data_IF_193203488043
#
_entry.id   IF_193203488043
#
_cell.length_a   1.000
_cell.length_b   1.000
_cell.length_c   1.000
_cell.angle_alpha   90.00
_cell.angle_beta   90.00
_cell.angle_gamma   90.00
#
_symmetry.space_group_name_H-M   'P 1'
#
loop_
_entity.id
_entity.type
_entity.pdbx_description
1 polymer ?
#
# COMPACT_ATOMS: atom_id res chain seq x y z
N UNK A 1 44.25 -57.82 -43.28
CA UNK A 1 43.86 -56.44 -43.65
C UNK A 1 42.66 -56.18 -42.33
N UNK A 2 42.96 -55.80 -41.04
CA UNK A 2 42.07 -55.50 -40.27
C UNK A 2 41.29 -54.30 -39.85
N UNK A 3 40.00 -54.70 -40.52
CA UNK A 3 39.33 -53.45 -40.05
C UNK A 3 38.64 -52.96 -38.84
N UNK A 4 39.04 -51.46 -38.27
CA UNK A 4 38.73 -50.82 -36.77
C UNK A 4 37.47 -50.52 -36.87
N UNK A 5 36.44 -50.69 -36.11
CA UNK A 5 34.90 -50.32 -36.09
C UNK A 5 35.30 -48.82 -34.69
N UNK A 6 35.06 -47.96 -34.82
CA UNK A 6 35.11 -46.60 -34.29
C UNK A 6 33.52 -46.67 -33.55
N UNK A 7 33.71 -47.07 -32.55
CA UNK A 7 31.85 -46.99 -32.26
C UNK A 7 32.02 -45.28 -31.19
N UNK A 8 31.53 -44.31 -32.00
CA UNK A 8 31.34 -42.90 -31.47
C UNK A 8 30.14 -43.05 -30.57
N UNK A 9 30.28 -42.65 -28.74
CA UNK A 9 29.17 -42.56 -27.98
C UNK A 9 29.01 -40.95 -27.91
N UNK A 10 27.77 -40.96 -28.62
CA UNK A 10 26.80 -39.36 -28.39
C UNK A 10 26.62 -39.40 -26.66
N UNK A 11 27.56 -38.38 -26.36
CA UNK A 11 26.45 -37.74 -24.55
C UNK A 11 26.22 -37.00 -25.22
N UNK A 12 24.37 -37.19 -24.57
CA UNK A 12 23.24 -36.14 -25.11
C UNK A 12 23.23 -35.85 -23.61
N UNK A 13 23.60 -34.68 -23.43
CA UNK A 13 23.80 -33.58 -22.41
C UNK A 13 22.37 -33.10 -22.18
N UNK A 14 21.70 -33.55 -20.99
CA UNK A 14 20.12 -32.94 -21.08
C UNK A 14 21.16 -31.90 -20.17
N UNK A 15 20.99 -30.80 -20.73
CA UNK A 15 20.37 -29.21 -19.81
C UNK A 15 18.72 -28.70 -19.71
N UNK A 16 19.15 -28.98 -18.13
CA UNK A 16 17.56 -28.74 -17.68
C UNK A 16 17.99 -27.43 -17.49
N UNK A 17 17.28 -26.32 -18.92
CA UNK A 17 16.50 -25.55 -18.14
C UNK A 17 15.79 -24.96 -17.40
N UNK A 18 16.56 -24.66 -15.85
CA UNK A 18 15.62 -23.76 -14.76
C UNK A 18 15.33 -22.82 -15.38
N UNK A 19 13.91 -22.62 -15.95
CA UNK A 19 12.77 -21.78 -15.95
C UNK A 19 13.23 -20.83 -15.08
N UNK A 20 13.49 -19.35 -15.19
CA UNK A 20 12.93 -17.93 -13.91
C UNK A 20 11.84 -17.95 -14.53
N UNK A 21 11.20 -18.23 -13.43
CA UNK A 21 9.76 -18.33 -13.57
C UNK A 21 9.88 -16.29 -12.65
N UNK A 22 9.35 -15.84 -13.87
CA UNK A 22 9.05 -14.21 -13.19
C UNK A 22 7.98 -14.81 -12.72
N UNK A 23 7.73 -14.65 -11.51
CA UNK A 23 6.79 -14.50 -10.47
C UNK A 23 6.02 -13.02 -10.83
N UNK A 24 4.25 -13.15 -10.92
CA UNK A 24 3.67 -11.70 -11.20
C UNK A 24 4.31 -10.92 -9.89
N UNK A 25 4.63 -9.85 -10.41
CA UNK A 25 5.23 -9.28 -8.74
C UNK A 25 3.47 -8.76 -7.93
N UNK A 26 2.82 -8.43 -8.53
CA UNK A 26 1.18 -8.41 -8.18
C UNK A 26 1.06 -9.51 -7.28
N UNK A 27 1.14 -10.76 -7.88
CA UNK A 27 0.64 -12.07 -6.99
C UNK A 27 1.54 -12.21 -5.78
N UNK A 28 3.25 -11.44 -5.90
CA UNK A 28 4.14 -11.60 -4.76
C UNK A 28 3.47 -10.96 -3.56
N UNK A 29 3.30 -9.28 -3.99
CA UNK A 29 2.38 -8.71 -2.58
C UNK A 29 1.02 -9.08 -2.60
N UNK A 30 0.08 -9.41 -3.81
CA UNK A 30 -0.93 -9.60 -2.79
C UNK A 30 -1.04 -11.02 -2.10
N UNK A 31 0.17 -11.67 -2.28
CA UNK A 31 0.32 -13.07 -1.21
C UNK A 31 1.22 -12.90 -0.07
N UNK A 32 1.78 -11.69 -0.05
CA UNK A 32 1.91 -11.38 1.39
C UNK A 32 1.24 -10.63 1.97
N UNK A 33 0.18 -9.86 1.33
CA UNK A 33 -0.67 -8.77 2.04
C UNK A 33 -2.02 -9.52 2.82
N UNK A 34 -2.00 -11.14 1.83
CA UNK A 34 -3.35 -11.93 2.48
C UNK A 34 -2.58 -12.54 3.59
N UNK A 35 -1.73 -12.76 4.25
CA UNK A 35 -1.37 -13.51 5.49
C UNK A 35 -1.69 -12.46 6.64
N UNK A 36 -2.28 -11.13 6.76
CA UNK A 36 -2.31 -10.68 7.94
C UNK A 36 -3.79 -10.18 7.18
N UNK A 37 -4.64 -10.35 7.60
CA UNK A 37 -6.24 -9.75 7.08
C UNK A 37 -6.69 -8.65 7.89
N UNK A 38 -6.66 -8.39 9.20
CA UNK A 38 -6.90 -7.33 10.50
C UNK A 38 -5.49 -7.44 11.44
N UNK A 39 -5.41 -6.31 11.77
CA UNK A 39 -4.06 -5.33 12.43
C UNK A 39 -4.35 -4.05 13.01
N UNK A 40 -3.81 -3.87 13.80
CA UNK A 40 -3.86 -2.17 14.33
C UNK A 40 -2.08 -2.39 14.19
N UNK A 41 -1.60 -0.93 14.14
CA UNK A 41 -0.36 -0.24 14.73
C UNK A 41 -0.34 1.01 14.99
N UNK A 42 0.50 1.36 15.37
CA UNK A 42 0.71 2.93 15.61
C UNK A 42 1.80 3.41 14.46
N UNK A 43 2.01 4.53 13.76
CA UNK A 43 2.72 5.66 13.11
C UNK A 43 3.17 6.54 13.37
N UNK A 44 4.57 6.52 13.45
CA UNK A 44 4.97 8.13 12.56
C UNK A 44 5.12 8.70 11.37
N UNK A 45 4.37 9.47 11.01
CA UNK A 45 4.48 10.23 10.04
C UNK A 45 5.38 10.90 9.85
N UNK A 46 6.48 11.35 8.45
CA UNK A 46 6.98 11.94 8.15
C UNK A 46 6.98 12.36 7.00
N UNK A 47 6.67 14.23 6.62
CA UNK A 47 6.65 14.74 5.48
C UNK A 47 8.12 15.32 5.18
N UNK A 48 8.89 15.17 4.10
CA UNK A 48 10.31 15.90 3.86
C UNK A 48 10.18 16.65 2.03
N UNK A 49 10.95 17.73 1.84
CA UNK A 49 10.87 18.06 0.76
C UNK A 49 11.91 17.15 -0.12
N UNK A 50 12.70 17.80 -1.28
CA UNK A 50 13.17 16.76 -2.40
C UNK A 50 14.95 16.43 -1.72
N UNK A 51 15.27 17.59 -0.61
CA UNK A 51 16.76 17.77 -0.13
C UNK A 51 16.44 16.43 1.32
N UNK A 52 15.88 15.96 1.83
CA UNK A 52 15.33 15.30 2.69
C UNK A 52 15.34 16.18 4.07
N UNK A 53 14.85 17.51 4.00
CA UNK A 53 14.64 18.58 4.98
C UNK A 53 13.44 17.92 5.81
N UNK A 54 13.16 17.78 6.30
CA UNK A 54 12.03 17.49 7.56
C UNK A 54 11.24 18.77 7.60
N UNK A 55 9.85 18.53 7.05
CA UNK A 55 9.34 19.61 7.18
C UNK A 55 7.24 19.73 8.49
N UNK A 56 7.95 18.21 8.61
CA UNK A 56 6.80 17.96 9.50
C UNK A 56 6.77 16.65 9.92
N UNK A 57 6.30 16.57 11.41
CA UNK A 57 6.24 15.00 11.88
C UNK A 57 5.46 14.99 12.65
N UNK A 58 4.48 13.72 12.30
CA UNK A 58 3.33 13.62 13.42
C UNK A 58 2.73 11.98 13.65
N UNK A 59 2.09 11.64 15.14
CA UNK A 59 2.56 10.36 15.25
C UNK A 59 0.41 10.39 15.39
N UNK A 60 0.22 8.96 14.77
CA UNK A 60 -1.05 8.31 14.88
C UNK A 60 -1.34 7.14 15.18
N UNK A 61 -2.09 6.52 14.52
CA UNK A 61 -2.77 5.28 14.33
C UNK A 61 -3.92 4.47 13.22
N UNK A 62 -3.72 3.57 13.12
CA UNK A 62 -3.86 2.53 11.87
C UNK A 62 -4.60 1.54 12.32
N UNK A 63 -5.90 1.14 11.74
CA UNK A 63 -6.40 0.06 12.09
C UNK A 63 -7.17 -0.67 10.48
N UNK A 64 -6.93 -1.72 9.98
CA UNK A 64 -6.88 -2.26 8.81
C UNK A 64 -7.92 -3.55 9.19
N UNK A 65 -8.89 -3.84 8.65
CA UNK A 65 -9.22 -4.70 8.16
C UNK A 65 -9.93 -5.44 6.20
N UNK A 66 -9.13 -6.41 5.85
CA UNK A 66 -9.21 -6.13 4.54
C UNK A 66 -10.42 -7.52 4.33
N UNK A 67 -11.27 -7.11 3.09
CA UNK A 67 -11.12 -6.09 2.24
C UNK A 67 -11.54 -4.70 2.47
N UNK A 68 -10.58 -3.63 2.21
CA UNK A 68 -11.29 -2.11 1.78
C UNK A 68 -11.75 -1.75 3.35
N UNK A 69 -11.85 -1.96 4.86
CA UNK A 69 -12.20 -0.98 5.69
C UNK A 69 -10.51 -0.95 6.08
N UNK A 70 -10.63 0.51 6.62
CA UNK A 70 -9.32 1.28 6.92
C UNK A 70 -10.12 2.27 8.45
N UNK A 71 -9.43 2.82 9.04
CA UNK A 71 -9.31 3.65 9.80
C UNK A 71 -7.85 4.46 10.03
N UNK A 72 -7.41 5.48 10.10
CA UNK A 72 -6.18 6.10 10.24
C UNK A 72 -6.76 7.33 10.63
N UNK A 73 -6.27 7.71 12.33
CA UNK A 73 -6.23 9.14 12.91
C UNK A 73 -4.69 9.84 12.83
N UNK A 74 -4.38 10.63 12.12
CA UNK A 74 -3.25 11.42 12.70
C UNK A 74 -3.55 12.30 13.46
N UNK A 75 -2.47 12.49 14.52
CA UNK A 75 -2.77 13.49 15.88
C UNK A 75 -2.08 15.02 15.57
N UNK A 76 -2.83 15.65 16.56
CA UNK A 76 -2.84 16.69 16.15
C UNK A 76 -0.97 17.81 16.38
N UNK A 77 -0.67 18.68 15.68
CA UNK A 77 -1.02 19.79 14.84
C UNK A 77 -2.11 19.32 14.06
N UNK A 78 -2.11 18.90 12.50
CA UNK A 78 -2.61 18.91 11.49
C UNK A 78 -3.58 17.30 11.62
N UNK A 79 -4.49 17.52 12.94
CA UNK A 79 -5.31 16.33 13.16
C UNK A 79 -6.26 15.87 12.15
N UNK A 80 -6.11 14.69 11.66
CA UNK A 80 -6.93 13.81 10.41
C UNK A 80 -7.38 13.00 10.34
N UNK A 81 -8.56 12.53 9.98
CA UNK A 81 -9.18 11.03 10.40
C UNK A 81 -9.86 10.70 8.67
N UNK A 82 -8.92 9.33 8.45
CA UNK A 82 -9.10 8.58 7.41
C UNK A 82 -10.09 7.18 7.22
N UNK A 83 -11.54 7.28 7.30
CA UNK A 83 -12.45 6.37 7.74
C UNK A 83 -12.65 5.43 6.65
N UNK A 84 -12.76 3.87 6.56
CA UNK A 84 -13.23 3.77 4.88
C UNK A 84 -13.96 2.45 6.09
N UNK A 85 -15.27 2.21 5.44
CA UNK A 85 -16.61 1.40 5.94
C UNK A 85 -16.26 0.00 4.77
N UNK A 86 -15.30 0.07 3.74
CA UNK A 86 -15.07 -0.87 2.46
C UNK A 86 -16.06 -0.08 1.18
N UNK A 87 -16.76 0.32 1.19
CA UNK A 87 -17.68 1.41 0.51
C UNK A 87 -17.62 2.43 0.00
N UNK A 88 -17.64 3.55 1.27
CA UNK A 88 -17.64 4.95 1.04
C UNK A 88 -16.03 5.70 2.00
N UNK A 89 -15.85 6.39 1.45
CA UNK A 89 -14.14 6.67 2.44
C UNK A 89 -14.50 8.29 2.90
N UNK A 90 -14.60 8.81 3.89
CA UNK A 90 -14.69 9.89 4.82
C UNK A 90 -13.11 10.28 5.32
N UNK A 91 -13.32 11.18 4.77
CA UNK A 91 -12.07 12.34 4.74
C UNK A 91 -12.48 13.60 5.83
N UNK A 92 -11.98 13.46 7.30
CA UNK A 92 -12.16 14.40 7.90
C UNK A 92 -11.34 14.80 8.79
N UNK A 93 -11.78 16.19 8.62
CA UNK A 93 -10.42 17.23 9.34
C UNK A 93 -10.94 18.05 10.16
N UNK A 94 -11.13 17.67 11.82
CA UNK A 94 -11.55 18.50 12.37
C UNK A 94 -11.17 20.10 12.72
N UNK A 95 -10.30 20.42 12.55
CA UNK A 95 -9.73 22.17 12.58
C UNK A 95 -10.31 22.94 11.97
N UNK A 96 -10.83 22.51 10.51
CA UNK A 96 -11.51 23.13 9.46
C UNK A 96 -13.22 22.95 9.92
N UNK A 97 -13.23 21.59 10.78
CA UNK A 97 -14.48 21.25 10.63
C UNK A 97 -15.26 20.86 9.20
N UNK A 98 -14.71 20.12 8.21
CA UNK A 98 -14.91 19.38 7.26
C UNK A 98 -14.64 18.18 6.94
N UNK A 99 -15.80 17.52 6.50
CA UNK A 99 -15.58 16.04 5.66
C UNK A 99 -15.74 15.82 4.54
N UNK A 100 -14.38 15.49 3.48
CA UNK A 100 -14.82 14.88 2.25
C UNK A 100 -15.30 13.77 2.16
N UNK A 101 -16.17 13.13 1.07
CA UNK A 101 -16.72 11.99 0.89
C UNK A 101 -16.43 11.21 -0.30
N UNK A 102 -15.67 10.53 -0.58
CA UNK A 102 -15.29 9.49 -1.45
C UNK A 102 -15.61 8.06 -1.85
N UNK A 103 -16.04 8.35 -3.39
CA UNK A 103 -16.00 6.33 -3.75
C UNK A 103 -14.57 5.41 -3.74
N UNK A 104 -14.18 4.50 -3.17
CA UNK A 104 -13.12 3.44 -3.39
C UNK A 104 -12.39 4.09 -4.44
N UNK A 105 -12.90 4.52 -5.68
CA UNK A 105 -11.74 4.58 -6.92
C UNK A 105 -11.69 5.70 -6.66
N UNK A 106 -11.78 7.04 -6.28
CA UNK A 106 -11.39 8.22 -6.02
C UNK A 106 -10.59 8.72 -4.94
N UNK A 107 -10.72 7.65 -3.82
CA UNK A 107 -10.13 7.66 -2.86
C UNK A 107 -8.74 7.17 -3.22
N UNK A 108 -8.67 5.95 -3.56
CA UNK A 108 -7.21 5.50 -3.94
C UNK A 108 -6.35 6.52 -4.62
N UNK A 109 -6.74 6.98 -5.94
CA UNK A 109 -5.76 8.15 -6.72
C UNK A 109 -5.78 9.08 -5.64
N UNK A 110 -6.62 9.82 -4.66
CA UNK A 110 -6.31 10.96 -3.81
C UNK A 110 -5.96 10.81 -2.57
N UNK A 111 -5.54 9.32 -2.21
CA UNK A 111 -5.21 8.76 -0.62
C UNK A 111 -4.39 7.53 -1.02
N UNK A 112 -3.24 7.16 -1.39
CA UNK A 112 -2.71 5.87 -1.82
C UNK A 112 -2.55 5.05 -0.70
N UNK A 113 -2.97 5.84 0.52
CA UNK A 113 -2.62 4.69 2.09
C UNK A 113 -3.61 3.71 1.98
N UNK A 114 -4.90 4.15 1.36
CA UNK A 114 -5.73 3.08 1.55
C UNK A 114 -5.28 2.10 0.72
N UNK A 115 -4.38 2.19 -0.57
CA UNK A 115 -4.41 0.65 -0.77
C UNK A 115 -3.72 -0.48 0.13
N UNK A 116 -3.00 -0.48 1.52
CA UNK A 116 -3.12 -1.26 2.28
C UNK A 116 -4.20 -1.92 3.05
N UNK A 117 -5.94 -1.12 2.31
CA UNK A 117 -7.09 -1.92 2.65
C UNK A 117 -7.01 -3.27 1.96
N UNK A 118 -6.88 -2.74 0.64
CA UNK A 118 -7.72 -2.67 -0.53
C UNK A 118 -7.72 -4.28 -0.90
N UNK A 119 -6.39 -4.93 -1.02
CA UNK A 119 -5.87 -6.03 -1.36
C UNK A 119 -6.57 -6.60 -2.77
N UNK A 120 -6.91 -5.82 -4.02
CA UNK A 120 -7.83 -6.61 -4.75
C UNK A 120 -7.06 -6.23 -6.16
N UNK A 121 -6.58 -7.25 -7.10
CA UNK A 121 -6.25 -7.63 -8.86
C UNK A 121 -6.40 -6.44 -9.20
N UNK A 122 -7.70 -5.61 -9.33
CA UNK A 122 -8.35 -4.22 -10.06
C UNK A 122 -7.42 -3.40 -10.11
N UNK A 123 -6.89 -2.94 -8.48
CA UNK A 123 -6.54 -2.25 -7.63
C UNK A 123 -4.82 -1.54 -8.01
N UNK A 124 -4.24 -3.12 -8.28
CA UNK A 124 -2.98 -3.14 -8.24
C UNK A 124 -2.34 -3.09 -9.85
N UNK A 125 -3.45 -3.60 -10.91
CA UNK A 125 -3.07 -3.19 -12.21
C UNK A 125 -3.16 -1.67 -12.53
N UNK A 126 -3.37 -0.70 -12.05
CA UNK A 126 -3.30 0.74 -12.34
C UNK A 126 -1.68 0.82 -12.13
N UNK A 127 -1.27 -0.07 -11.38
CA UNK A 127 0.15 0.38 -11.48
C UNK A 127 1.21 -0.28 -12.39
N UNK A 128 2.27 -0.03 -12.33
CA UNK A 128 3.67 -0.49 -12.56
C UNK A 128 4.55 -0.77 -11.05
N UNK A 129 4.22 -2.12 -11.08
CA UNK A 129 5.07 -2.39 -9.77
C UNK A 129 6.41 -3.35 -9.66
N UNK A 130 7.37 -3.14 -9.22
CA UNK A 130 8.89 -3.40 -9.01
C UNK A 130 8.95 -3.91 -7.64
N UNK A 131 9.99 -5.17 -7.62
CA UNK A 131 10.00 -5.51 -5.91
C UNK A 131 11.63 -5.83 -5.80
N UNK A 132 12.34 -5.40 -4.75
CA UNK A 132 13.36 -5.75 -4.09
C UNK A 132 13.17 -6.13 -2.80
N UNK A 133 13.07 -7.17 -2.67
CA UNK A 133 13.42 -7.32 -1.33
C UNK A 133 12.30 -7.98 -1.08
N UNK A 134 11.77 -6.90 0.13
CA UNK A 134 10.83 -6.43 1.06
C UNK A 134 9.98 -5.34 -0.04
N UNK A 135 10.88 -4.52 -0.21
CA UNK A 135 10.30 -3.20 -0.31
C UNK A 135 9.30 -3.47 -2.10
N UNK A 136 8.20 -3.21 -2.23
CA UNK A 136 7.45 -2.82 -3.89
C UNK A 136 7.69 -1.14 -3.60
N UNK A 137 7.62 -0.76 -5.10
CA UNK A 137 7.46 0.64 -5.88
C UNK A 137 6.48 0.32 -6.73
N UNK A 138 5.15 1.39 -6.51
CA UNK A 138 4.26 1.25 -6.91
C UNK A 138 3.99 2.62 -8.20
N UNK A 139 4.32 3.14 -9.28
CA UNK A 139 4.06 3.78 -10.19
C UNK A 139 2.75 3.78 -10.91
N UNK A 140 1.85 5.02 -10.59
CA UNK A 140 0.53 5.05 -11.60
C UNK A 140 1.01 4.51 -12.83
N UNK A 141 0.01 3.91 -13.64
CA UNK A 141 0.09 4.14 -15.58
C UNK A 141 -0.41 5.03 -15.69
N UNK A 142 -1.32 6.20 -15.13
CA UNK A 142 -2.33 7.01 -15.36
C UNK A 142 -1.37 8.58 -14.15
N UNK A 143 -1.29 9.25 -14.48
CA UNK A 143 -1.52 10.44 -13.76
C UNK A 143 -2.31 10.75 -12.80
N UNK A 144 -2.36 11.14 -11.95
CA UNK A 144 -3.51 11.27 -11.09
C UNK A 144 -2.69 12.43 -9.84
N UNK A 145 -3.34 13.24 -8.94
CA UNK A 145 -3.20 13.37 -8.22
C UNK A 145 -1.71 14.35 -7.15
N UNK A 146 -0.73 14.65 -8.68
CA UNK A 146 0.19 14.75 -8.00
C UNK A 146 1.08 13.89 -7.66
N UNK A 147 1.04 12.68 -7.61
CA UNK A 147 1.40 11.49 -6.93
C UNK A 147 2.50 10.73 -7.97
N UNK A 148 3.58 10.88 -7.88
CA UNK A 148 4.65 10.32 -8.70
C UNK A 148 4.81 8.66 -8.34
N UNK A 149 4.53 8.30 -6.98
CA UNK A 149 5.59 7.10 -6.74
C UNK A 149 4.61 6.81 -5.72
N UNK A 150 4.24 5.62 -5.27
CA UNK A 150 3.85 4.86 -4.13
C UNK A 150 4.81 3.86 -3.77
N UNK A 151 5.64 3.67 -2.38
CA UNK A 151 6.43 2.79 -1.70
C UNK A 151 5.80 1.81 -0.64
N UNK A 152 5.76 0.58 -0.47
CA UNK A 152 5.56 -0.49 0.76
C UNK A 152 6.43 -1.65 0.92
N UNK A 153 6.98 -1.54 2.27
CA UNK A 153 7.90 -2.14 2.96
C UNK A 153 6.39 -3.24 3.08
N UNK A 154 7.19 -4.57 2.68
CA UNK A 154 5.79 -5.47 3.34
C UNK A 154 6.22 -7.16 3.35
N UNK A 155 7.02 -7.15 4.54
CA UNK A 155 7.61 -8.76 5.21
C UNK A 155 7.29 -9.69 4.44
N UNK A 156 7.96 -11.10 4.35
CA UNK A 156 7.87 -12.04 3.98
C UNK A 156 6.07 -12.62 4.40
N UNK A 157 6.25 -12.39 5.87
CA UNK A 157 4.86 -12.65 6.94
C UNK A 157 3.86 -11.65 6.73
N UNK A 158 3.72 -10.48 5.46
CA UNK A 158 2.76 -9.73 5.92
C UNK A 158 2.39 -8.76 6.14
N UNK A 159 3.56 -8.74 7.38
CA UNK A 159 3.89 -7.26 8.37
C UNK A 159 4.11 -5.98 7.44
N UNK A 160 3.68 -5.05 7.34
CA UNK A 160 4.04 -3.58 6.91
C UNK A 160 5.07 -2.52 7.60
N UNK A 161 5.74 -2.77 7.16
CA UNK A 161 6.81 -1.63 8.31
C UNK A 161 6.88 -0.26 8.14
N UNK A 162 6.76 0.31 6.91
CA UNK A 162 6.30 1.60 6.40
C UNK A 162 5.83 1.60 4.70
N UNK A 163 5.11 2.45 4.81
CA UNK A 163 4.79 2.71 3.24
C UNK A 163 5.42 4.47 3.01
N UNK A 164 5.79 4.71 1.90
CA UNK A 164 5.82 6.11 1.59
C UNK A 164 5.28 6.93 0.01
N UNK A 165 5.04 8.13 0.00
CA UNK A 165 4.18 8.29 -0.76
C UNK A 165 5.04 9.79 -1.63
N UNK A 166 5.31 9.45 -3.01
CA UNK A 166 6.23 10.33 -3.07
C UNK A 166 5.40 11.55 -4.24
N UNK A 167 5.33 12.83 -4.36
CA UNK A 167 4.80 13.90 -4.83
C UNK A 167 5.82 14.17 -6.13
N UNK A 168 4.97 14.74 -7.41
CA UNK A 168 5.89 15.48 -7.92
C UNK A 168 6.01 16.73 -8.23
N UNK A 169 5.78 17.29 -7.04
CA UNK A 169 6.80 18.43 -6.42
C UNK A 169 8.02 17.93 -5.75
N UNK A 170 8.32 16.73 -5.03
CA UNK A 170 9.05 16.58 -4.70
C UNK A 170 8.86 16.25 -3.40
N UNK A 171 7.73 16.37 -2.82
CA UNK A 171 7.99 15.92 -1.58
C UNK A 171 7.48 14.32 -0.79
N UNK A 172 7.46 14.04 0.07
CA UNK A 172 7.50 12.81 0.40
C UNK A 172 6.82 12.58 1.53
N UNK A 173 5.91 11.90 1.60
CA UNK A 173 4.86 11.66 3.04
C UNK A 173 5.50 10.10 3.50
N UNK A 174 6.03 9.52 4.31
CA UNK A 174 6.51 8.61 5.22
C UNK A 174 5.85 7.90 6.11
N UNK A 175 5.24 7.01 6.64
CA UNK A 175 4.35 6.07 7.52
C UNK A 175 5.45 4.95 7.99
N UNK A 176 6.11 5.63 9.21
CA UNK A 176 6.54 4.33 9.83
C UNK A 176 5.76 3.66 10.64
N UNK A 177 5.32 2.11 10.95
CA UNK A 177 4.61 1.54 11.65
C UNK A 177 4.89 0.86 12.78
N UNK A 178 4.84 1.29 13.72
CA UNK A 178 5.26 0.23 15.10
C UNK A 178 3.88 -0.02 16.08
N UNK A 179 4.35 -1.04 17.02
CA UNK A 179 3.47 -1.47 17.77
C UNK A 179 2.33 -2.43 17.14
N UNK A 180 2.50 -2.99 15.90
CA UNK A 180 2.09 -3.69 15.16
C UNK A 180 0.96 -4.86 15.90
N UNK A 181 -0.16 -5.12 15.77
CA UNK A 181 -0.66 -6.25 16.11
C UNK A 181 -1.78 -6.51 15.51
N UNK A 182 -1.79 -8.07 15.39
CA UNK A 182 -2.93 -8.84 14.78
C UNK A 182 -4.15 -9.28 15.17
N UNK A 183 -4.78 -8.81 15.08
CA UNK A 183 -6.02 -9.52 15.88
C UNK A 183 -7.63 -9.00 15.10
N UNK A 184 -8.36 -9.58 15.39
CA UNK A 184 -9.81 -8.87 14.66
C UNK A 184 -10.25 -7.99 15.52
N UNK A 185 -10.77 -6.85 14.58
CA UNK A 185 -11.13 -5.31 14.90
C UNK A 185 -12.55 -5.90 14.44
N UNK A 186 -13.61 -4.94 15.62
CA UNK A 186 -14.97 -4.52 15.49
C UNK A 186 -15.26 -3.56 14.62
N UNK A 187 -16.05 -4.12 13.82
CA UNK A 187 -17.06 -3.39 12.60
C UNK A 187 -17.41 -1.97 12.65
N UNK A 188 -17.50 -1.57 14.00
CA UNK A 188 -17.57 -0.06 14.38
C UNK A 188 -16.54 0.77 14.72
N UNK A 189 -15.68 0.29 14.72
CA UNK A 189 -14.13 0.79 14.47
C UNK A 189 -14.34 1.54 12.98
N UNK A 190 -14.75 1.22 11.97
CA UNK A 190 -14.82 1.75 10.45
C UNK A 190 -16.08 2.43 10.14
N UNK A 191 -17.07 2.37 10.76
CA UNK A 191 -18.39 3.62 11.20
C UNK A 191 -17.85 4.98 11.28
N UNK A 192 -18.16 5.88 10.45
CA UNK A 192 -17.80 7.48 10.75
C UNK A 192 -19.83 7.85 10.33
N UNK A 193 -19.99 8.28 11.26
CA UNK A 193 -21.44 9.33 11.55
C UNK A 193 -20.74 11.00 11.45
N UNK A 194 -21.41 11.66 10.64
CA UNK A 194 -20.68 13.04 10.15
C UNK A 194 -21.33 14.05 11.63
N UNK A 195 -20.76 14.37 12.14
CA UNK A 195 -20.93 15.43 13.29
C UNK A 195 -22.06 16.55 12.74
N UNK A 196 -22.90 16.74 13.62
CA UNK A 196 -23.54 18.06 13.38
C UNK A 196 -23.19 19.33 13.17
N UNK A 197 -23.25 20.30 12.39
CA UNK A 197 -22.83 21.22 11.95
C UNK A 197 -21.24 21.50 11.02
N UNK A 198 -20.73 20.21 10.78
CA UNK A 198 -19.93 20.64 10.10
C UNK A 198 -19.92 20.45 8.57
N UNK A 199 -18.81 21.00 7.27
CA UNK A 199 -19.32 21.10 6.11
C UNK A 199 -18.88 19.75 5.57
N UNK A 200 -19.84 19.18 4.44
CA UNK A 200 -19.81 18.22 3.99
C UNK A 200 -19.86 18.60 2.48
N UNK A 201 -18.62 17.96 2.04
CA UNK A 201 -17.99 17.92 0.48
C UNK A 201 -18.47 16.46 0.19
N UNK A 202 -19.10 16.35 -0.62
CA UNK A 202 -19.67 14.86 -1.32
C UNK A 202 -19.05 14.64 -2.79
N UNK A 203 -17.93 13.93 -3.19
CA UNK A 203 -17.32 14.04 -4.00
C UNK A 203 -17.98 12.27 -5.14
N UNK A 204 -18.72 11.81 -4.90
CA UNK A 204 -19.27 10.44 -4.77
C UNK A 204 -20.21 10.26 -6.46
#
# INVERSE_FOLDING_TARGET
MKKIFITICVLVSILSSRGIVYADTISVLQQRLNKVNSFHADFHQKVSDHRNVILQEEDGHLWVARPNYFYSHLSAPNENILISNGNTIWFYTPCIQQVSIYSMQQAIHSTPLILISCNHLKYWRQYHILQQGDNFSLTPKVSFNNIKKFSMNVSQNGIIKKVSIFEEDGICISYIFTKYKIEAISSDKFQFSVPNGITVDDQR
#
